data_IF_392243342706
#
_entry.id   IF_392243342706
#
_cell.length_a   1.000
_cell.length_b   1.000
_cell.length_c   1.000
_cell.angle_alpha   90.00
_cell.angle_beta   90.00
_cell.angle_gamma   90.00
#
_symmetry.space_group_name_H-M   'P 1'
#
loop_
_entity.id
_entity.type
_entity.pdbx_description
1 polymer ?
#
# COMPACT_ATOMS: atom_id res chain seq x y z
N UNK A 1 -4.96 25.06 -3.60
CA UNK A 1 -5.90 24.73 -2.86
C UNK A 1 -5.35 24.78 -1.10
N UNK A 2 -4.75 23.73 -1.39
CA UNK A 2 -3.90 23.39 -0.15
C UNK A 2 -3.35 24.32 0.97
N UNK A 3 -3.03 25.13 0.59
CA UNK A 3 -2.52 26.64 1.27
C UNK A 3 -3.62 27.45 1.72
N UNK A 4 -4.88 27.28 0.55
CA UNK A 4 -5.93 27.71 0.79
C UNK A 4 -7.24 27.61 2.23
N UNK A 5 -6.84 26.39 2.08
CA UNK A 5 -7.70 25.28 3.15
C UNK A 5 -6.95 25.32 4.68
N UNK A 6 -5.76 25.48 4.84
CA UNK A 6 -4.65 25.71 5.72
C UNK A 6 -4.41 26.96 5.98
N UNK A 7 -4.45 28.07 5.25
CA UNK A 7 -4.48 28.90 6.35
C UNK A 7 -5.71 29.93 6.22
N UNK A 8 -6.72 28.93 5.53
CA UNK A 8 -8.43 29.53 6.46
C UNK A 8 -8.55 28.60 7.85
N UNK A 9 -7.60 27.26 7.79
CA UNK A 9 -8.00 26.98 9.21
C UNK A 9 -7.65 27.17 10.28
N UNK A 10 -6.01 27.34 9.96
CA UNK A 10 -5.00 28.46 10.91
C UNK A 10 -5.86 29.72 11.60
N UNK A 11 -5.59 30.50 10.05
CA UNK A 11 -6.26 31.89 10.40
C UNK A 11 -7.77 32.44 10.50
N UNK A 12 -8.60 31.84 10.03
CA UNK A 12 -9.89 32.31 10.11
C UNK A 12 -10.76 30.92 10.03
N UNK A 13 -10.81 30.03 11.43
CA UNK A 13 -11.48 28.93 11.80
C UNK A 13 -12.83 28.99 11.17
N UNK A 14 -13.59 30.03 12.17
CA UNK A 14 -14.62 30.25 11.65
C UNK A 14 -15.78 30.26 10.06
N UNK A 15 -14.44 30.57 9.20
CA UNK A 15 -15.26 31.09 7.71
C UNK A 15 -14.48 29.67 7.12
N UNK A 16 -13.94 28.50 7.87
CA UNK A 16 -13.35 27.12 7.24
C UNK A 16 -14.80 26.19 7.11
N UNK A 17 -15.54 26.17 7.91
CA UNK A 17 -16.93 25.82 7.44
C UNK A 17 -17.30 26.25 6.32
N UNK A 18 -17.65 27.53 6.15
CA UNK A 18 -18.62 28.24 4.63
C UNK A 18 -17.48 27.93 3.34
N UNK A 19 -16.21 28.01 3.84
CA UNK A 19 -15.47 28.08 2.57
C UNK A 19 -15.90 26.16 2.39
N UNK A 20 -15.82 24.97 2.67
CA UNK A 20 -15.66 24.25 2.42
C UNK A 20 -17.17 23.51 1.87
N UNK A 21 -18.46 24.41 2.12
CA UNK A 21 -19.64 24.18 1.70
C UNK A 21 -19.58 25.02 0.34
N UNK A 22 -18.73 26.50 0.42
CA UNK A 22 -18.78 26.88 -1.40
C UNK A 22 -17.90 26.09 -2.13
N UNK A 23 -16.58 25.36 -1.30
CA UNK A 23 -16.15 24.35 -2.67
C UNK A 23 -16.87 23.06 -2.95
N UNK A 24 -17.46 22.69 -2.18
CA UNK A 24 -18.68 21.71 -2.41
C UNK A 24 -19.70 22.26 -3.36
N UNK A 25 -19.79 23.01 -3.03
CA UNK A 25 -21.51 23.50 -4.23
C UNK A 25 -20.43 23.63 -5.96
N UNK A 26 -19.44 24.35 -5.60
CA UNK A 26 -18.83 25.09 -6.78
C UNK A 26 -18.28 23.49 -7.43
N UNK A 27 -18.07 22.57 -6.84
CA UNK A 27 -17.50 21.35 -7.26
C UNK A 27 -18.71 20.71 -8.19
N UNK A 28 -20.29 20.64 -7.39
CA UNK A 28 -21.21 19.46 -7.97
C UNK A 28 -21.43 20.46 -9.41
N UNK A 29 -21.24 21.78 -9.21
CA UNK A 29 -22.15 22.50 -10.74
C UNK A 29 -20.45 22.13 -11.94
N UNK A 30 -19.38 22.64 -11.28
CA UNK A 30 -18.10 22.99 -12.39
C UNK A 30 -17.67 21.13 -12.88
N UNK A 31 -17.47 20.25 -12.20
CA UNK A 31 -17.28 18.54 -12.27
C UNK A 31 -18.91 17.96 -13.32
N UNK A 32 -19.45 18.55 -12.80
CA UNK A 32 -21.08 17.81 -13.59
C UNK A 32 -20.91 18.40 -15.16
N UNK A 33 -20.22 19.67 -15.44
CA UNK A 33 -20.14 19.69 -16.70
C UNK A 33 -19.18 19.47 -17.11
N UNK A 34 -18.43 18.61 -16.35
CA UNK A 34 -17.22 17.99 -17.36
C UNK A 34 -16.90 16.70 -17.56
N UNK A 35 -18.45 15.90 -17.10
CA UNK A 35 -18.56 14.30 -17.10
C UNK A 35 -17.56 13.75 -15.98
N UNK A 36 -17.54 14.80 -15.31
CA UNK A 36 -17.24 13.81 -13.75
C UNK A 36 -17.92 14.15 -12.48
N UNK A 37 -18.73 14.02 -12.46
CA UNK A 37 -19.60 14.55 -11.80
C UNK A 37 -18.88 14.17 -9.77
N UNK A 38 -19.14 14.75 -8.94
CA UNK A 38 -19.19 14.81 -7.67
C UNK A 38 -19.59 13.90 -6.93
N UNK A 39 -19.21 12.51 -6.20
CA UNK A 39 -19.94 11.74 -5.80
C UNK A 39 -20.66 11.51 -4.63
N UNK A 40 -21.25 10.49 -4.18
CA UNK A 40 -22.07 10.47 -2.31
C UNK A 40 -20.61 10.31 -1.99
N UNK A 41 -19.50 8.77 -2.57
CA UNK A 41 -18.59 8.53 -1.52
C UNK A 41 -17.55 9.44 -1.31
N UNK A 42 -17.20 10.42 -2.21
CA UNK A 42 -16.34 11.97 -2.21
C UNK A 42 -17.03 13.13 -0.94
N UNK A 43 -18.22 12.87 -0.68
CA UNK A 43 -18.81 13.73 0.08
C UNK A 43 -18.76 12.87 1.80
N UNK A 44 -19.23 11.46 1.27
CA UNK A 44 -19.14 10.50 2.84
C UNK A 44 -17.72 10.27 3.43
N UNK A 45 -16.62 10.42 2.50
CA UNK A 45 -15.43 10.47 2.94
C UNK A 45 -14.74 12.08 3.80
N UNK A 46 -15.49 12.87 2.79
CA UNK A 46 -14.97 14.21 3.89
C UNK A 46 -15.43 14.38 4.59
N UNK A 47 -16.98 13.80 4.94
CA UNK A 47 -17.89 14.02 6.67
C UNK A 47 -17.05 13.21 7.44
N UNK A 48 -16.13 12.02 6.83
CA UNK A 48 -15.44 10.89 7.78
C UNK A 48 -13.84 12.04 8.32
N UNK A 49 -13.58 12.98 7.37
CA UNK A 49 -12.28 13.90 7.74
C UNK A 49 -12.47 15.09 8.95
N UNK A 50 -13.79 15.45 8.45
CA UNK A 50 -13.99 16.67 9.17
C UNK A 50 -13.76 16.83 10.61
N UNK A 51 -14.47 15.61 11.44
CA UNK A 51 -14.16 15.50 12.81
C UNK A 51 -12.45 15.55 12.88
N UNK A 52 -11.71 15.36 12.53
CA UNK A 52 -10.58 14.83 12.98
C UNK A 52 -9.58 16.53 12.91
N UNK A 53 -10.69 17.53 12.01
CA UNK A 53 -10.15 19.11 12.29
C UNK A 53 -11.05 19.66 13.16
N UNK A 54 -12.20 19.08 14.22
CA UNK A 54 -12.87 19.34 14.96
C UNK A 54 -13.56 19.94 14.21
N UNK A 55 -14.29 19.72 13.01
CA UNK A 55 -15.89 20.42 12.07
C UNK A 55 -16.50 19.20 12.34
N UNK A 56 -17.62 20.19 12.33
CA UNK A 56 -18.98 19.17 12.23
C UNK A 56 -19.60 20.06 10.88
N UNK A 57 -20.12 19.82 9.72
CA UNK A 57 -20.55 20.49 8.90
C UNK A 57 -22.19 20.15 8.56
N UNK A 58 -23.21 20.39 9.50
CA UNK A 58 -24.59 19.87 9.09
C UNK A 58 -24.94 19.74 7.88
N UNK A 59 -25.04 20.97 7.01
CA UNK A 59 -25.26 21.38 5.81
C UNK A 59 -24.84 20.18 4.36
N UNK A 60 -23.16 19.43 5.23
CA UNK A 60 -22.49 18.13 4.19
C UNK A 60 -23.27 16.69 5.22
N UNK A 61 -24.03 16.48 5.54
CA UNK A 61 -24.74 15.90 6.91
C UNK A 61 -26.41 15.72 6.66
N UNK A 62 -26.60 16.84 5.81
CA UNK A 62 -28.00 16.66 5.90
C UNK A 62 -28.53 15.79 4.87
N UNK A 63 -30.02 15.00 5.01
CA UNK A 63 -30.16 13.66 4.36
C UNK A 63 -30.99 14.18 2.69
N UNK A 64 -31.58 15.30 3.14
CA UNK A 64 -31.97 15.69 1.46
C UNK A 64 -30.76 16.11 0.55
N UNK A 65 -29.74 16.99 0.95
CA UNK A 65 -28.37 17.23 0.57
C UNK A 65 -27.77 15.85 0.18
N UNK A 66 -27.80 14.78 0.50
CA UNK A 66 -27.09 13.68 0.63
C UNK A 66 -27.59 12.84 -0.79
N UNK A 67 -29.13 12.96 -0.32
CA UNK A 67 -30.35 11.81 -1.50
C UNK A 67 -30.30 12.87 -3.23
N UNK A 68 -29.38 13.95 -3.12
CA UNK A 68 -28.72 14.48 -4.62
C UNK A 68 -28.12 14.03 -5.28
N UNK A 69 -27.14 13.25 -4.25
CA UNK A 69 -26.10 12.41 -5.25
C UNK A 69 -26.25 10.54 -5.59
N UNK A 70 -28.09 10.77 -5.76
CA UNK A 70 -28.17 9.65 -5.53
C UNK A 70 -27.70 8.63 -4.85
N UNK A 71 -28.81 7.40 -4.55
CA UNK A 71 -28.61 5.98 -3.84
C UNK A 71 -26.76 5.99 -4.30
N UNK A 72 -26.42 5.72 -2.71
CA UNK A 72 -25.00 5.27 -2.68
C UNK A 72 -24.93 3.55 -3.52
N UNK A 73 -24.82 3.47 -4.62
CA UNK A 73 -24.34 2.54 -5.64
C UNK A 73 -23.28 1.83 -4.77
N UNK A 74 -24.27 0.28 -4.57
CA UNK A 74 -23.00 -0.88 -3.89
C UNK A 74 -22.18 -0.88 -4.72
N UNK A 75 -21.42 0.02 -5.14
CA UNK A 75 -20.13 0.33 -6.24
C UNK A 75 -19.27 -0.45 -5.03
N UNK A 76 -18.63 -0.87 -5.70
CA UNK A 76 -17.24 -1.89 -4.72
C UNK A 76 -16.92 -1.35 -3.96
N UNK A 77 -16.65 -1.68 -2.28
CA UNK A 77 -15.87 -0.77 -1.23
C UNK A 77 -15.06 -0.51 -1.65
N UNK A 78 -14.06 0.98 -1.44
CA UNK A 78 -13.26 1.12 -1.87
C UNK A 78 -12.12 0.35 -0.95
N UNK A 79 -10.86 0.17 -1.21
CA UNK A 79 -10.37 -1.10 -0.49
C UNK A 79 -10.00 -0.11 0.90
N UNK A 80 -10.89 -0.81 1.66
CA UNK A 80 -10.63 -0.87 2.85
C UNK A 80 -9.78 -1.87 2.97
N UNK A 81 -8.49 -2.16 3.15
CA UNK A 81 -7.26 -2.75 3.67
C UNK A 81 -8.20 -4.14 4.47
N UNK A 82 -8.98 -5.40 3.75
CA UNK A 82 -9.19 -6.34 4.24
C UNK A 82 -7.89 -7.12 5.41
N UNK A 83 -8.20 -6.76 6.77
CA UNK A 83 -6.87 -7.20 7.72
C UNK A 83 -7.05 -8.61 7.13
N UNK A 84 -7.96 -9.35 6.86
CA UNK A 84 -7.57 -10.66 7.25
C UNK A 84 -8.49 -11.64 5.64
N UNK A 85 -7.20 -12.36 5.32
CA UNK A 85 -7.74 -12.92 3.78
C UNK A 85 -8.87 -14.24 4.59
N UNK A 86 -10.27 -14.27 3.19
CA UNK A 86 -10.73 -15.84 3.88
C UNK A 86 -9.92 -16.85 4.21
N UNK A 87 -10.40 -18.14 4.98
CA UNK A 87 -9.23 -19.14 5.39
C UNK A 87 -9.26 -20.02 4.09
N UNK A 88 -10.80 -20.24 3.29
CA UNK A 88 -10.67 -20.70 1.81
C UNK A 88 -9.34 -19.94 0.99
N UNK A 89 -9.19 -18.61 0.88
CA UNK A 89 -8.59 -18.50 0.15
C UNK A 89 -6.62 -17.65 0.41
N UNK A 90 -6.66 -18.21 1.89
CA UNK A 90 -5.31 -18.11 2.72
C UNK A 90 -4.68 -19.45 2.71
N UNK A 91 -5.83 -20.97 2.59
CA UNK A 91 -5.40 -21.95 1.73
C UNK A 91 -4.78 -22.27 0.34
N UNK A 92 -5.41 -21.31 -0.43
CA UNK A 92 -5.16 -21.85 -1.58
C UNK A 92 -4.16 -21.08 -2.07
N UNK A 93 -3.87 -19.91 -1.39
CA UNK A 93 -2.12 -19.36 -1.87
C UNK A 93 -1.37 -19.89 -1.18
N UNK A 94 -1.44 -20.30 0.41
CA UNK A 94 -0.61 -21.46 0.67
C UNK A 94 -0.10 -22.96 0.54
N UNK A 95 -1.24 -23.75 -0.65
CA UNK A 95 -0.85 -24.20 -1.97
C UNK A 95 -0.26 -24.22 -2.72
N UNK A 96 -0.55 -23.24 -3.55
CA UNK A 96 0.51 -22.45 -4.84
C UNK A 96 1.65 -22.08 -4.24
N UNK A 97 1.61 -21.26 -3.21
CA UNK A 97 3.27 -20.89 -2.61
C UNK A 97 4.40 -22.40 -2.62
N UNK A 98 3.85 -23.56 -2.46
CA UNK A 98 4.01 -24.72 -1.94
C UNK A 98 4.70 -25.17 -3.26
N UNK A 99 3.64 -25.44 -4.23
CA UNK A 99 3.76 -26.07 -5.50
C UNK A 99 4.34 -25.34 -6.36
N UNK A 100 4.71 -23.92 -6.14
CA UNK A 100 5.83 -23.07 -7.01
C UNK A 100 7.20 -23.38 -6.69
N UNK A 101 7.87 -24.31 -5.97
CA UNK A 101 8.75 -25.16 -5.57
C UNK A 101 8.96 -25.94 -6.59
N UNK A 102 7.75 -26.89 -7.34
CA UNK A 102 7.92 -27.54 -7.76
C UNK A 102 8.54 -27.44 -9.61
N UNK A 103 8.18 -26.03 -9.90
CA UNK A 103 8.51 -25.71 -11.19
C UNK A 103 10.13 -25.39 -11.40
N UNK A 104 10.11 -25.02 -12.79
CA UNK A 104 11.53 -24.93 -13.75
C UNK A 104 11.95 -23.21 -13.05
N UNK A 105 13.22 -23.04 -12.82
CA UNK A 105 13.59 -21.80 -12.21
C UNK A 105 13.08 -20.56 -13.19
N UNK A 106 13.07 -20.46 -14.36
CA UNK A 106 11.99 -19.62 -15.29
C UNK A 106 10.28 -19.39 -14.84
N UNK A 107 9.87 -20.81 -14.85
CA UNK A 107 8.32 -20.44 -14.33
C UNK A 107 8.10 -20.41 -13.53
N UNK A 108 8.73 -20.45 -12.67
CA UNK A 108 9.51 -20.14 -11.07
C UNK A 108 9.45 -18.83 -10.62
N UNK A 109 10.04 -17.95 -10.94
CA UNK A 109 10.28 -16.44 -11.12
C UNK A 109 8.92 -15.90 -11.49
N UNK A 110 8.29 -15.98 -12.72
CA UNK A 110 7.03 -15.13 -13.13
C UNK A 110 5.86 -16.11 -12.46
N UNK A 111 6.20 -17.31 -12.08
CA UNK A 111 4.58 -17.56 -11.22
C UNK A 111 5.01 -16.96 -9.59
N UNK A 112 5.54 -16.53 -9.22
CA UNK A 112 6.06 -15.91 -7.91
C UNK A 112 5.54 -14.47 -7.92
N UNK A 113 5.96 -14.15 -8.93
CA UNK A 113 5.33 -12.81 -9.22
C UNK A 113 3.94 -12.31 -8.90
N UNK A 114 3.16 -13.50 -9.90
CA UNK A 114 1.75 -13.47 -9.98
C UNK A 114 1.38 -13.78 -8.73
N UNK A 115 2.05 -14.60 -8.05
CA UNK A 115 1.18 -15.08 -6.37
C UNK A 115 1.35 -14.05 -5.48
N UNK A 116 2.42 -13.10 -5.85
CA UNK A 116 2.49 -12.11 -4.61
C UNK A 116 1.27 -10.89 -5.02
N UNK A 117 1.14 -10.61 -6.37
CA UNK A 117 0.05 -10.16 -6.94
C UNK A 117 -1.21 -10.15 -6.10
N UNK A 118 -1.77 -11.91 -6.40
CA UNK A 118 -2.73 -11.86 -6.25
C UNK A 118 -3.22 -12.12 -3.87
N UNK A 119 -1.34 -12.36 -3.74
CA UNK A 119 -1.63 -12.06 -2.22
C UNK A 119 -1.91 -10.33 -1.83
N UNK A 120 -1.18 -9.25 -2.51
CA UNK A 120 -1.37 -8.36 -2.19
C UNK A 120 -3.12 -7.76 -2.78
N UNK A 121 -3.80 -8.42 -4.02
CA UNK A 121 -5.04 -8.09 -4.15
C UNK A 121 -6.05 -8.32 -2.81
N UNK A 122 -5.76 -9.89 -2.08
CA UNK A 122 -6.42 -10.29 -1.20
C UNK A 122 -6.64 -9.77 -0.30
N UNK A 123 -5.50 -8.95 0.05
CA UNK A 123 -5.23 -7.72 1.18
C UNK A 123 -5.98 -6.10 1.24
N UNK A 124 -6.77 -5.84 -0.50
CA UNK A 124 -7.20 -4.82 -0.72
C UNK A 124 -5.44 -3.53 -1.33
N UNK A 125 -4.30 -4.18 -1.30
CA UNK A 125 -3.24 -3.82 -1.43
C UNK A 125 -3.38 -2.70 -3.01
N UNK A 126 -4.28 -3.10 -3.85
CA UNK A 126 -4.63 -2.16 -5.19
C UNK A 126 -3.33 -2.67 -5.86
N UNK A 127 -2.57 -3.75 -6.35
CA UNK A 127 -1.57 -4.19 -6.86
C UNK A 127 -1.64 -3.55 -8.66
N UNK A 128 -0.12 -3.91 -9.24
CA UNK A 128 0.11 -3.66 -10.41
C UNK A 128 0.67 -4.55 -10.73
N UNK A 129 1.12 -5.73 -11.52
CA UNK A 129 1.47 -6.56 -11.91
C UNK A 129 3.28 -5.64 -12.85
N UNK A 130 4.07 -6.59 -13.36
CA UNK A 130 5.29 -5.71 -13.96
C UNK A 130 4.58 -5.04 -15.12
N UNK A 131 6.27 -4.12 -14.52
CA UNK A 131 5.90 -2.69 -16.16
C UNK A 131 7.38 -2.03 -16.36
N UNK A 132 7.64 -1.69 -17.43
CA UNK A 132 8.65 -1.10 -17.62
C UNK A 132 8.76 0.25 -18.11
N UNK A 133 10.05 0.39 -17.36
CA UNK A 133 10.28 2.43 -18.00
C UNK A 133 11.72 1.84 -18.91
N UNK A 134 12.24 3.13 -19.43
CA UNK A 134 13.13 3.10 -20.49
C UNK A 134 14.05 2.63 -19.12
N UNK A 135 14.70 1.39 -19.90
CA UNK A 135 16.01 1.22 -18.83
C UNK A 135 15.81 0.26 -17.86
N UNK A 136 14.84 -0.06 -17.33
CA UNK A 136 14.32 -0.16 -15.77
C UNK A 136 12.83 -1.13 -16.06
N UNK A 137 13.05 -2.77 -15.32
CA UNK A 137 12.34 -3.44 -15.30
C UNK A 137 11.63 -3.51 -13.54
N UNK A 138 10.77 -3.72 -13.03
CA UNK A 138 9.85 -3.39 -11.84
C UNK A 138 8.57 -4.89 -12.24
N UNK A 139 8.96 -5.57 -10.92
CA UNK A 139 7.89 -6.82 -11.18
C UNK A 139 6.66 -6.60 -10.75
N UNK A 140 6.59 -5.37 -9.58
CA UNK A 140 5.58 -4.86 -9.77
C UNK A 140 5.62 -3.70 -8.54
N UNK A 141 3.95 -3.36 -8.12
CA UNK A 141 3.45 -2.00 -7.20
C UNK A 141 2.50 -2.66 -6.29
N UNK A 142 2.28 -1.76 -5.27
CA UNK A 142 0.91 -1.84 -4.53
C UNK A 142 1.01 -0.65 -4.04
N UNK A 143 -0.28 -0.28 -3.07
CA UNK A 143 -0.93 0.70 -2.41
C UNK A 143 -0.60 0.47 -0.67
N UNK A 144 -0.17 0.88 -0.02
CA UNK A 144 -0.65 0.86 1.35
C UNK A 144 -0.77 2.77 2.10
N UNK A 145 -1.40 2.70 2.52
CA UNK A 145 -1.40 3.93 3.10
C UNK A 145 -1.07 5.74 2.54
N UNK A 146 -1.65 5.59 1.08
CA UNK A 146 -1.29 6.29 0.09
C UNK A 146 0.31 6.43 -0.21
N UNK A 147 0.83 5.55 0.04
CA UNK A 147 2.40 5.45 -0.27
C UNK A 147 2.42 3.83 -1.40
N UNK A 148 3.32 4.45 -2.44
CA UNK A 148 3.41 3.44 -3.39
C UNK A 148 4.86 2.44 -3.34
N UNK A 149 4.28 1.22 -3.02
CA UNK A 149 5.63 0.19 -2.63
C UNK A 149 5.52 -0.27 -4.00
N UNK A 150 6.75 -0.09 -4.45
CA UNK A 150 7.61 -1.19 -5.58
C UNK A 150 8.41 -2.60 -5.25
N UNK A 151 7.78 -3.67 -5.93
CA UNK A 151 8.18 -4.72 -6.12
C UNK A 151 9.42 -5.41 -6.14
N UNK A 152 10.30 -5.82 -5.92
CA UNK A 152 11.02 -6.54 -6.61
C UNK A 152 11.08 -8.31 -5.96
N UNK A 153 10.45 -9.44 -6.87
CA UNK A 153 10.58 -10.30 -6.37
C UNK A 153 11.45 -11.73 -6.62
N UNK A 154 12.21 -12.24 -6.58
CA UNK A 154 13.09 -13.28 -6.42
C UNK A 154 12.81 -14.85 -5.68
N UNK A 155 12.93 -15.82 -6.63
CA UNK A 155 12.65 -17.43 -6.29
C UNK A 155 13.80 -17.70 -7.24
N UNK A 156 15.22 -17.95 -6.26
CA UNK A 156 16.74 -18.64 -6.25
C UNK A 156 17.43 -19.40 -5.05
N UNK A 157 17.87 -20.21 -5.64
CA UNK A 157 18.47 -20.91 -4.18
C UNK A 157 18.97 -20.04 -3.15
N UNK A 158 20.22 -19.57 -3.90
CA UNK A 158 21.23 -18.82 -3.14
C UNK A 158 19.96 -17.77 -2.11
N UNK A 159 20.60 -17.17 -1.10
CA UNK A 159 20.19 -16.13 -0.11
C UNK A 159 20.52 -14.79 -0.83
N UNK A 160 19.83 -13.52 -0.92
CA UNK A 160 20.23 -12.44 -1.43
C UNK A 160 21.22 -11.54 -1.06
N UNK A 161 22.22 -10.77 -1.50
CA UNK A 161 23.23 -10.44 -0.67
C UNK A 161 23.02 -8.63 -0.98
N UNK A 162 24.02 -8.38 -0.71
CA UNK A 162 24.03 -7.01 -0.74
C UNK A 162 24.10 -6.34 -1.59
N UNK A 163 24.80 -6.68 -3.25
CA UNK A 163 24.58 -6.46 -4.37
C UNK A 163 22.89 -5.85 -4.75
N UNK A 164 22.51 -7.02 -5.07
CA UNK A 164 20.93 -7.03 -5.20
C UNK A 164 19.98 -6.10 -4.59
N UNK A 165 20.19 -5.97 -3.45
CA UNK A 165 19.68 -4.86 -2.03
C UNK A 165 20.07 -3.71 -2.41
N UNK A 166 21.32 -3.24 -3.33
CA UNK A 166 21.64 -2.00 -3.54
C UNK A 166 20.78 -1.46 -4.77
N UNK A 167 21.16 -2.62 -5.58
CA UNK A 167 20.70 -2.66 -7.06
C UNK A 167 19.15 -2.00 -7.07
N UNK A 168 18.30 -2.68 -6.20
CA UNK A 168 17.02 -2.00 -6.00
C UNK A 168 16.61 -0.98 -5.29
N UNK A 169 17.47 -0.80 -4.10
CA UNK A 169 17.11 0.51 -3.07
C UNK A 169 17.74 1.79 -4.23
N UNK A 170 18.17 1.65 -5.55
CA UNK A 170 18.81 2.44 -6.46
C UNK A 170 17.71 2.56 -6.99
N UNK A 171 17.02 1.68 -7.74
CA UNK A 171 15.77 1.93 -8.63
C UNK A 171 14.70 2.77 -8.14
N UNK A 172 14.22 2.53 -6.14
CA UNK A 172 13.25 2.93 -5.59
C UNK A 172 13.93 4.32 -5.16
N UNK A 173 15.22 4.69 -4.97
CA UNK A 173 15.65 5.99 -4.42
C UNK A 173 15.49 7.06 -5.72
N UNK A 174 15.23 6.59 -7.42
CA UNK A 174 15.11 7.08 -8.12
C UNK A 174 13.63 7.46 -8.85
N UNK A 175 12.85 7.41 -7.89
CA UNK A 175 11.35 7.32 -7.71
C UNK A 175 11.24 8.53 -6.94
N UNK A 176 9.63 9.27 -6.69
CA UNK A 176 9.05 9.92 -5.86
C UNK A 176 9.45 9.59 -4.57
N UNK A 177 9.98 10.76 -3.75
CA UNK A 177 10.41 10.36 -2.14
C UNK A 177 9.39 9.54 -1.72
N UNK A 178 8.17 9.92 -1.41
CA UNK A 178 7.74 8.54 -0.77
C UNK A 178 6.98 7.19 -1.51
N UNK A 179 7.90 6.77 -2.42
CA UNK A 179 8.20 5.31 -2.85
C UNK A 179 8.79 4.90 -1.88
N UNK A 180 8.29 3.57 -1.89
CA UNK A 180 9.26 2.68 -0.68
C UNK A 180 9.48 1.43 -1.76
N UNK A 181 10.55 0.38 -0.92
CA UNK A 181 10.56 -0.97 -1.52
C UNK A 181 10.20 -1.77 -0.68
N UNK A 182 9.16 -2.48 -1.65
CA UNK A 182 9.65 -4.22 -0.92
C UNK A 182 10.19 -5.31 -1.78
N UNK A 183 11.42 -5.69 -1.20
CA UNK A 183 12.08 -7.04 -1.50
C UNK A 183 11.85 -8.09 -0.73
N UNK A 184 10.84 -9.00 -1.90
CA UNK A 184 10.13 -10.57 -1.61
C UNK A 184 11.33 -11.37 -2.00
N UNK A 185 12.40 -12.32 -1.18
CA UNK A 185 13.05 -13.80 -1.55
C UNK A 185 12.89 -14.65 -0.83
N UNK A 186 12.02 -15.84 -1.68
CA UNK A 186 11.79 -16.72 -1.34
C UNK A 186 13.27 -17.76 -0.42
N UNK A 187 14.07 -17.28 -0.63
CA UNK A 187 15.48 -18.34 0.04
C UNK A 187 15.50 -17.20 0.92
N UNK A 188 14.94 -15.89 1.44
CA UNK A 188 15.23 -15.16 2.21
C UNK A 188 17.22 -13.96 1.83
N UNK A 189 17.39 -13.59 2.93
CA UNK A 189 18.94 -12.34 2.90
C UNK A 189 20.02 -12.94 3.79
N UNK A 190 20.87 -13.16 2.65
CA UNK A 190 22.45 -13.19 3.78
C UNK A 190 22.65 -11.67 4.97
N UNK A 191 23.22 -12.55 6.08
CA UNK A 191 23.09 -11.71 7.32
C UNK A 191 23.56 -10.68 6.93
N UNK A 192 25.74 -10.78 5.98
CA UNK A 192 25.95 -9.83 6.14
C UNK A 192 25.85 -8.85 4.93
N UNK A 193 24.87 -9.24 4.29
CA UNK A 193 24.25 -8.70 3.13
C UNK A 193 23.62 -7.25 3.86
N UNK A 194 22.88 -7.85 4.57
CA UNK A 194 21.87 -7.01 5.57
C UNK A 194 22.63 -5.97 6.16
N UNK A 195 23.26 -6.56 6.81
CA UNK A 195 24.46 -5.54 7.79
C UNK A 195 25.17 -4.53 6.70
N UNK A 196 25.91 -5.00 6.33
CA UNK A 196 26.39 -3.74 5.43
C UNK A 196 25.15 -3.00 4.27
N UNK A 197 24.27 -3.65 3.99
CA UNK A 197 23.03 -2.27 3.61
C UNK A 197 22.21 -1.80 4.89
N UNK A 198 22.12 -2.14 5.72
CA UNK A 198 22.00 -0.85 6.98
C UNK A 198 23.16 -0.38 7.20
N UNK A 199 24.22 -0.27 7.11
CA UNK A 199 25.35 0.43 7.67
C UNK A 199 25.95 1.60 6.30
N UNK A 200 25.65 1.15 5.16
CA UNK A 200 26.00 1.62 4.03
C UNK A 200 24.71 3.08 3.39
N UNK A 201 23.90 3.07 4.04
CA UNK A 201 23.13 3.86 3.24
C UNK A 201 21.79 3.85 4.26
N UNK A 202 20.54 4.97 4.23
CA UNK A 202 19.72 5.10 4.37
C UNK A 202 18.46 3.95 4.16
N UNK A 203 17.71 2.88 4.30
CA UNK A 203 16.82 2.16 4.28
C UNK A 203 15.88 2.78 3.20
N UNK A 204 15.73 2.96 2.12
CA UNK A 204 14.15 2.97 1.40
C UNK A 204 13.55 1.30 1.20
N UNK A 205 13.79 0.48 1.62
CA UNK A 205 13.35 -0.62 1.57
C UNK A 205 12.75 -1.77 2.76
N UNK A 206 12.02 -2.44 2.60
CA UNK A 206 11.16 -3.22 3.21
C UNK A 206 11.65 -4.84 2.94
N UNK A 207 12.24 -5.78 3.67
CA UNK A 207 12.09 -7.23 2.77
C UNK A 207 11.56 -8.42 3.61
N UNK A 208 10.67 -9.02 2.86
CA UNK A 208 10.35 -10.58 3.35
C UNK A 208 10.94 -11.44 2.71
N UNK A 209 10.47 -12.87 3.27
CA UNK A 209 11.29 -13.88 3.12
C UNK A 209 10.16 -15.07 2.83
N UNK A 210 10.52 -16.28 2.07
CA UNK A 210 9.22 -17.22 1.90
C UNK A 210 8.41 -17.90 3.24
N UNK A 211 9.68 -17.54 4.28
CA UNK A 211 8.50 -17.75 5.48
C UNK A 211 7.96 -16.75 6.56
N UNK A 212 8.19 -15.69 6.26
CA UNK A 212 7.32 -14.38 6.43
C UNK A 212 5.86 -14.71 5.37
N UNK A 213 6.20 -14.87 4.29
CA UNK A 213 4.68 -15.25 3.68
C UNK A 213 3.95 -16.81 4.38
N UNK A 214 4.72 -17.76 4.62
CA UNK A 214 3.98 -18.92 4.84
C UNK A 214 3.50 -18.33 6.23
N UNK A 215 4.03 -17.35 7.21
CA UNK A 215 3.61 -17.25 8.13
C UNK A 215 2.04 -16.36 8.17
N UNK A 216 2.18 -15.37 7.25
CA UNK A 216 0.95 -14.25 6.91
C UNK A 216 -0.54 -15.55 6.46
N UNK A 217 0.32 -16.59 5.90
CA UNK A 217 -0.77 -17.53 5.01
C UNK A 217 -1.06 -18.78 6.35
N UNK A 218 -0.07 -19.26 7.31
CA UNK A 218 -0.69 -20.31 7.99
C UNK A 218 -1.38 -19.81 9.29
N UNK A 219 -0.90 -18.60 10.07
CA UNK A 219 -0.97 -18.22 11.00
C UNK A 219 -1.95 -16.62 10.96
N UNK A 220 -3.13 -16.85 9.86
CA UNK A 220 -3.56 -16.01 9.96
C UNK A 220 -3.06 -14.70 10.39
N UNK A 221 -1.83 -14.17 10.48
CA UNK A 221 -1.31 -12.91 10.42
C UNK A 221 -1.63 -12.06 9.15
N UNK A 222 -2.34 -11.01 9.88
CA UNK A 222 -2.19 -9.58 8.65
C UNK A 222 -0.94 -9.40 8.11
N UNK A 223 -1.03 -9.58 6.27
CA UNK A 223 0.32 -8.86 5.70
C UNK A 223 0.75 -7.26 6.21
N UNK A 224 -0.91 -6.75 6.39
CA UNK A 224 -0.80 -5.42 6.55
C UNK A 224 -0.12 -5.10 7.65
N UNK A 225 -0.29 -5.89 8.77
CA UNK A 225 0.48 -5.47 10.21
C UNK A 225 1.86 -5.82 10.17
N UNK A 226 1.73 -6.89 9.46
CA UNK A 226 3.29 -7.55 9.12
C UNK A 226 3.95 -6.30 8.45
N UNK A 227 3.58 -5.80 7.60
CA UNK A 227 4.54 -4.51 6.82
C UNK A 227 4.35 -3.33 7.53
N UNK A 228 3.60 -2.81 8.33
CA UNK A 228 3.93 -1.72 9.34
C UNK A 228 4.86 -2.39 10.00
N UNK A 229 4.67 -3.61 10.76
CA UNK A 229 5.29 -3.54 12.07
C UNK A 229 7.06 -3.71 11.36
N UNK A 230 7.03 -4.18 10.28
CA UNK A 230 8.73 -4.10 9.50
C UNK A 230 9.08 -2.94 8.85
N UNK A 231 8.10 -1.91 8.42
CA UNK A 231 8.21 -0.64 8.10
C UNK A 231 8.74 0.57 9.00
N UNK A 232 7.92 0.25 10.62
CA UNK A 232 8.33 0.81 11.89
C UNK A 232 9.92 0.48 12.34
N UNK A 233 9.92 -0.65 11.91
CA UNK A 233 11.73 -1.48 13.02
C UNK A 233 12.42 -1.03 11.23
N UNK A 234 12.31 -0.79 9.78
CA UNK A 234 13.09 0.16 9.27
C UNK A 234 13.51 0.94 9.23
N UNK A 235 12.77 2.42 9.91
CA UNK A 235 12.54 3.59 10.07
C UNK A 235 13.35 3.80 11.58
N UNK A 236 12.99 2.87 12.46
CA UNK A 236 13.75 2.68 14.05
C UNK A 236 15.46 3.01 14.11
N UNK A 237 15.46 1.75 12.91
CA UNK A 237 16.68 0.97 13.01
C UNK A 237 17.68 0.93 11.90
N UNK A 238 17.14 1.39 11.07
CA UNK A 238 17.89 1.04 9.43
C UNK A 238 17.38 -0.37 9.22
N UNK A 239 16.88 -1.20 9.71
CA UNK A 239 17.23 -2.52 9.25
C UNK A 239 16.31 -3.00 8.46
N UNK A 240 16.29 -3.22 7.00
CA UNK A 240 15.54 -3.32 6.38
C UNK A 240 14.82 -4.76 5.95
N UNK A 241 15.33 -6.07 7.25
CA UNK A 241 14.47 -7.08 7.70
C UNK A 241 14.66 -7.33 9.36
N UNK A 242 13.30 -8.11 9.25
CA UNK A 242 13.23 -9.25 10.54
C UNK A 242 12.21 -9.90 10.46
N UNK A 243 12.15 -10.82 11.04
CA UNK A 243 11.54 -11.58 10.54
C UNK A 243 10.16 -11.52 11.31
N UNK A 244 8.91 -12.16 10.79
CA UNK A 244 7.34 -12.22 11.17
C UNK A 244 7.56 -13.05 12.49
N UNK A 245 8.31 -13.67 12.55
CA UNK A 245 8.72 -14.75 14.12
C UNK A 245 8.98 -13.61 14.82
N UNK A 246 9.58 -12.93 15.03
CA UNK A 246 10.67 -11.68 15.70
C UNK A 246 10.07 -10.56 16.05
N UNK A 247 8.53 -10.41 15.06
CA UNK A 247 7.66 -9.21 15.79
C UNK A 247 6.47 -9.20 16.50
N UNK A 248 6.44 -8.75 17.51
CA UNK A 248 4.98 -9.16 18.54
C UNK A 248 3.89 -9.10 17.84
N UNK A 249 3.35 -9.83 17.03
CA UNK A 249 1.94 -9.67 15.92
C UNK A 249 1.12 -10.96 16.66
#
# INVERSE_FOLDING_TARGET
MVQLLTATLEQRRSCFTKLIVAIVRQAMTYRRGKGNPLSREEIDRLNILLPGVQFKIPELLDSSFLSSFGSAKAGEPAPQASSTLSEAKAQELATLLVEITKLDPQTRGLRFEGFLNELFAGFGLAPRGSFRLVGEQIDGSFKLHGQTYLVEAKWHGPQIGFADLMTFSGKVGGKASWSRGLFVSNSGFTTEGLEAFSRGRQTNLICADGLDLYEVLSRKVSLIAVLEAKERRAAETNRAFVAVRDLNL
#
